data_IF_444177448238
#
_entry.id   IF_444177448238
#
_cell.length_a   1.000
_cell.length_b   1.000
_cell.length_c   1.000
_cell.angle_alpha   90.00
_cell.angle_beta   90.00
_cell.angle_gamma   90.00
#
_symmetry.space_group_name_H-M   'P 1'
#
loop_
_entity.id
_entity.type
_entity.pdbx_description
1 polymer ?
#
# COMPACT_ATOMS: atom_id res chain seq x y z
N UNK A 1 -15.38 -41.60 5.62
CA UNK A 1 -14.37 -41.59 4.52
C UNK A 1 -13.81 -39.96 4.19
N UNK A 2 -12.57 -40.21 3.71
CA UNK A 2 -11.72 -39.10 3.72
C UNK A 2 -11.80 -38.38 2.08
N UNK A 3 -11.53 -37.04 2.09
CA UNK A 3 -12.33 -37.00 0.94
C UNK A 3 -11.21 -36.52 -0.03
N UNK A 4 -10.64 -36.90 -1.25
CA UNK A 4 -9.04 -37.12 -1.69
C UNK A 4 -9.13 -35.65 -2.73
N UNK A 5 -7.91 -35.20 -2.79
CA UNK A 5 -7.29 -33.76 -3.01
C UNK A 5 -7.97 -34.03 -4.72
N UNK A 6 -8.43 -33.42 -5.58
CA UNK A 6 -8.60 -33.63 -7.36
C UNK A 6 -9.59 -34.45 -7.07
N UNK A 7 -10.22 -35.33 -6.18
CA UNK A 7 -11.49 -36.36 -6.62
C UNK A 7 -12.84 -35.78 -5.92
N UNK A 8 -12.94 -34.97 -4.99
CA UNK A 8 -14.03 -34.61 -3.89
C UNK A 8 -14.52 -33.67 -4.98
N UNK A 9 -15.92 -33.24 -5.12
CA UNK A 9 -16.33 -31.96 -5.95
C UNK A 9 -16.01 -31.01 -6.20
N UNK A 10 -15.03 -30.25 -6.20
CA UNK A 10 -14.35 -29.38 -7.37
C UNK A 10 -13.69 -30.04 -7.34
N UNK A 11 -12.65 -30.76 -8.74
CA UNK A 11 -11.07 -31.45 -8.85
C UNK A 11 -10.15 -29.61 -9.06
N UNK A 12 -10.96 -28.98 -9.78
CA UNK A 12 -10.33 -27.64 -10.48
C UNK A 12 -10.25 -26.74 -9.11
N UNK A 13 -10.53 -26.95 -7.72
CA UNK A 13 -10.91 -26.01 -7.01
C UNK A 13 -11.29 -24.40 -7.33
N UNK A 14 -11.23 -23.52 -6.50
CA UNK A 14 -11.91 -22.25 -6.58
C UNK A 14 -10.83 -21.71 -7.71
N UNK A 15 -11.38 -21.27 -8.39
CA UNK A 15 -11.06 -20.31 -9.87
C UNK A 15 -9.89 -19.28 -9.23
N UNK A 16 -8.32 -19.32 -10.15
CA UNK A 16 -7.59 -18.30 -9.74
C UNK A 16 -7.77 -16.86 -9.98
N UNK A 17 -7.82 -16.39 -9.09
CA UNK A 17 -8.30 -15.22 -9.40
C UNK A 17 -9.69 -14.55 -8.71
N UNK A 18 -10.25 -15.80 -8.31
CA UNK A 18 -12.34 -15.66 -7.89
C UNK A 18 -11.93 -14.40 -6.50
N UNK A 19 -12.37 -13.49 -6.90
CA UNK A 19 -12.44 -12.35 -5.93
C UNK A 19 -13.65 -12.62 -4.58
N UNK A 20 -13.32 -12.19 -3.63
CA UNK A 20 -13.99 -12.68 -2.36
C UNK A 20 -15.35 -11.59 -2.64
N UNK A 21 -16.34 -12.38 -2.84
CA UNK A 21 -17.88 -11.89 -2.73
C UNK A 21 -18.50 -11.25 -1.45
N UNK A 22 -18.21 -11.62 -0.46
CA UNK A 22 -18.14 -11.05 0.77
C UNK A 22 -17.34 -9.42 1.03
N UNK A 23 -15.99 -9.75 0.41
CA UNK A 23 -15.81 -7.94 0.43
C UNK A 23 -15.85 -7.48 -0.45
N UNK A 24 -16.11 -7.85 -1.87
CA UNK A 24 -16.66 -6.85 -2.57
C UNK A 24 -17.89 -6.40 -2.25
N UNK A 25 -19.22 -6.70 -1.44
CA UNK A 25 -20.50 -6.37 -1.28
C UNK A 25 -19.76 -5.65 0.18
N UNK A 26 -19.37 -5.87 1.01
CA UNK A 26 -18.79 -4.57 2.18
C UNK A 26 -18.37 -3.79 1.17
N UNK A 27 -17.41 -2.94 0.74
CA UNK A 27 -16.37 -2.44 -0.28
C UNK A 27 -17.75 -1.07 -0.94
N UNK A 28 -18.67 -1.93 -1.92
CA UNK A 28 -19.83 -1.33 -2.38
C UNK A 28 -20.69 -0.74 -1.32
N UNK A 29 -21.11 -1.44 0.08
CA UNK A 29 -21.61 -0.84 1.05
C UNK A 29 -21.09 0.90 1.54
N UNK A 30 -19.60 0.91 1.62
CA UNK A 30 -18.95 1.88 1.94
C UNK A 30 -18.77 2.95 1.36
N UNK A 31 -18.73 2.31 0.27
CA UNK A 31 -18.35 3.24 -0.88
C UNK A 31 -20.23 4.17 -0.92
N UNK A 32 -20.80 3.45 -1.29
CA UNK A 32 -22.43 3.86 -1.21
C UNK A 32 -22.81 4.92 0.49
N UNK A 33 -22.47 4.19 1.08
CA UNK A 33 -22.08 5.45 2.77
C UNK A 33 -21.49 6.89 2.30
N UNK A 34 -20.31 6.71 1.65
CA UNK A 34 -19.38 7.66 1.63
C UNK A 34 -19.93 8.65 0.72
N UNK A 35 -20.73 8.36 -0.38
CA UNK A 35 -21.16 8.74 -1.52
C UNK A 35 -22.11 9.79 -0.69
N UNK A 36 -23.31 9.06 0.22
CA UNK A 36 -24.80 9.71 0.37
C UNK A 36 -23.99 10.60 1.15
N UNK A 37 -23.19 10.49 2.27
CA UNK A 37 -22.91 11.75 3.26
C UNK A 37 -22.32 12.38 2.78
N UNK A 38 -21.61 12.71 1.48
CA UNK A 38 -20.69 13.86 0.47
C UNK A 38 -21.01 15.06 1.19
N UNK A 39 -22.45 14.91 0.92
CA UNK A 39 -23.25 16.37 0.82
C UNK A 39 -23.23 16.94 2.24
N UNK A 40 -23.88 16.15 2.81
CA UNK A 40 -23.98 16.56 4.20
C UNK A 40 -22.28 16.89 4.97
N UNK A 41 -21.18 16.28 4.85
CA UNK A 41 -20.17 16.72 5.64
C UNK A 41 -19.42 17.97 4.52
N UNK A 42 -20.53 18.12 3.39
CA UNK A 42 -19.68 19.23 2.61
C UNK A 42 -20.15 20.70 3.56
N UNK A 43 -21.64 20.52 4.12
CA UNK A 43 -22.42 21.63 4.68
C UNK A 43 -21.86 21.50 5.99
N UNK A 44 -21.22 20.63 6.79
CA UNK A 44 -20.90 21.02 7.94
C UNK A 44 -19.71 21.41 7.95
N UNK A 45 -18.66 21.34 6.89
CA UNK A 45 -17.40 22.12 6.65
C UNK A 45 -17.79 23.33 6.54
N UNK A 46 -18.50 23.77 5.99
CA UNK A 46 -19.02 25.11 5.96
C UNK A 46 -19.06 25.85 7.32
N UNK A 47 -19.78 24.85 8.17
CA UNK A 47 -19.96 25.66 9.81
C UNK A 47 -19.40 25.81 10.55
N UNK A 48 -18.21 24.67 9.93
CA UNK A 48 -16.67 24.31 11.25
C UNK A 48 -16.05 25.74 11.52
N UNK A 49 -15.78 25.71 12.50
CA UNK A 49 -14.48 26.94 12.95
C UNK A 49 -13.48 27.00 12.27
N UNK A 50 -12.78 28.45 12.08
CA UNK A 50 -12.34 28.77 10.84
C UNK A 50 -10.82 27.36 11.10
N UNK A 51 -10.38 27.44 12.08
CA UNK A 51 -9.17 26.55 12.07
C UNK A 51 -8.99 25.33 12.24
N UNK A 52 -10.41 24.60 12.49
CA UNK A 52 -11.03 23.00 12.03
C UNK A 52 -10.92 22.63 10.85
N UNK A 53 -11.60 23.88 10.27
CA UNK A 53 -11.77 24.14 8.73
C UNK A 53 -10.53 24.32 8.39
N UNK A 54 -9.47 24.92 8.15
CA UNK A 54 -8.53 25.15 7.96
C UNK A 54 -7.33 23.73 7.50
N UNK A 55 -7.46 22.79 8.95
CA UNK A 55 -6.59 21.43 8.92
C UNK A 55 -7.53 20.44 8.10
N UNK A 56 -9.06 20.43 8.22
CA UNK A 56 -9.93 19.77 7.50
C UNK A 56 -9.79 19.99 5.80
N UNK A 57 -9.07 21.09 5.78
CA UNK A 57 -8.65 21.80 4.06
C UNK A 57 -7.32 21.12 3.69
N UNK A 58 -6.78 21.62 4.02
CA UNK A 58 -5.35 20.74 4.56
C UNK A 58 -5.31 19.45 4.15
N UNK A 59 -5.52 18.78 5.09
CA UNK A 59 -6.05 16.91 4.48
C UNK A 59 -6.52 16.71 3.64
N UNK A 60 -7.50 17.22 3.13
CA UNK A 60 -7.96 17.15 1.79
C UNK A 60 -7.33 17.45 0.45
N UNK A 61 -6.43 18.48 0.34
CA UNK A 61 -5.00 18.89 -0.64
C UNK A 61 -4.34 18.08 -0.73
N UNK A 62 -4.21 16.88 -0.25
CA UNK A 62 -3.24 15.85 -0.08
C UNK A 62 -3.89 14.52 -1.10
N UNK A 63 -4.82 14.98 -1.41
CA UNK A 63 -5.39 13.87 -2.26
C UNK A 63 -5.51 14.44 -4.01
N UNK A 64 -5.85 15.73 -3.63
CA UNK A 64 -6.06 16.50 -4.72
C UNK A 64 -4.78 17.17 -5.62
N UNK A 65 -3.56 17.60 -4.97
CA UNK A 65 -2.64 18.03 -5.56
C UNK A 65 -1.56 16.28 -5.46
N UNK A 66 -0.37 16.31 -6.08
CA UNK A 66 0.36 15.39 -6.12
C UNK A 66 1.13 15.80 -4.83
N UNK A 67 1.73 15.13 -4.06
CA UNK A 67 2.42 15.49 -3.03
C UNK A 67 3.79 15.02 -3.54
N UNK A 68 4.95 15.81 -2.85
CA UNK A 68 6.10 15.16 -2.71
C UNK A 68 6.06 13.77 -2.07
N UNK A 69 6.11 12.61 -2.55
CA UNK A 69 6.30 11.11 -1.62
C UNK A 69 7.37 11.39 -0.74
N UNK A 70 7.51 11.24 1.00
CA UNK A 70 8.56 11.13 1.68
C UNK A 70 9.19 9.94 1.05
N UNK A 71 11.01 10.32 0.56
CA UNK A 71 11.28 8.82 -0.10
C UNK A 71 11.74 7.64 0.65
N UNK A 72 10.68 6.90 0.92
CA UNK A 72 10.98 5.21 1.63
C UNK A 72 12.05 4.97 0.91
N UNK A 73 13.48 4.52 1.92
CA UNK A 73 14.11 3.56 1.19
C UNK A 73 13.99 2.56 0.84
N UNK A 74 12.71 1.99 0.98
CA UNK A 74 12.29 0.45 1.02
C UNK A 74 11.76 0.93 -0.60
N UNK A 75 11.32 1.56 -0.93
CA UNK A 75 10.86 1.45 -2.57
C UNK A 75 11.92 2.13 -3.53
N UNK A 76 12.51 2.23 -3.18
CA UNK A 76 13.70 2.44 -4.19
C UNK A 76 14.50 1.59 -4.32
N UNK A 77 14.93 0.04 -3.25
CA UNK A 77 15.42 -1.41 -3.86
C UNK A 77 14.78 -2.38 -4.52
N UNK A 78 13.51 -1.74 -4.88
CA UNK A 78 12.56 -2.62 -5.92
C UNK A 78 13.03 -2.02 -7.03
N UNK A 79 13.47 -0.86 -7.23
CA UNK A 79 13.22 -0.46 -8.75
C UNK A 79 15.08 -0.12 -9.18
N UNK A 80 15.44 -0.95 -8.01
CA UNK A 80 17.28 -0.99 -8.43
C UNK A 80 17.13 -2.23 -9.75
N UNK A 81 18.08 -2.67 -10.74
CA UNK A 81 18.35 -3.29 -12.02
C UNK A 81 19.29 -4.40 -10.66
N UNK A 82 19.44 -5.91 -11.42
CA UNK A 82 19.67 -6.63 -10.27
C UNK A 82 21.83 -5.91 -10.89
N UNK A 83 22.16 -5.62 -11.67
CA UNK A 83 23.08 -5.20 -12.32
C UNK A 83 23.60 -3.99 -11.19
N UNK A 84 22.75 -3.44 -10.58
CA UNK A 84 22.96 -1.99 -9.50
C UNK A 84 22.74 -2.74 -8.61
N UNK A 85 22.20 -3.77 -8.13
CA UNK A 85 22.18 -4.85 -6.66
C UNK A 85 23.59 -5.73 -6.50
N UNK A 86 24.18 -5.85 -8.02
CA UNK A 86 25.49 -6.95 -7.62
C UNK A 86 26.45 -5.65 -7.12
N UNK A 87 26.21 -4.39 -7.85
CA UNK A 87 27.50 -3.15 -7.74
C UNK A 87 27.31 -2.73 -6.25
N UNK A 88 26.03 -2.58 -5.85
CA UNK A 88 26.16 -2.74 -3.78
C UNK A 88 26.25 -3.63 -3.12
N UNK A 89 26.17 -5.06 -3.46
CA UNK A 89 26.82 -5.62 -2.58
C UNK A 89 28.00 -6.16 -2.59
N UNK A 90 28.85 -5.81 -3.62
CA UNK A 90 30.70 -5.56 -3.97
C UNK A 90 31.00 -4.61 -3.51
N UNK A 91 30.35 -3.27 -2.99
CA UNK A 91 31.13 -2.56 -2.05
C UNK A 91 30.69 -2.84 -0.80
N UNK A 92 29.89 -3.52 -0.25
CA UNK A 92 29.79 -3.87 1.24
C UNK A 92 30.47 -4.70 1.29
N UNK A 93 30.86 -5.90 0.49
CA UNK A 93 31.95 -6.81 0.89
C UNK A 93 33.47 -6.49 0.71
N UNK A 94 33.58 -5.22 0.20
CA UNK A 94 34.72 -4.83 0.21
C UNK A 94 35.12 -3.90 1.12
N UNK A 95 34.20 -3.00 1.61
CA UNK A 95 34.08 -2.12 2.80
C UNK A 95 34.48 -3.00 3.98
N UNK A 96 33.83 -4.38 4.33
CA UNK A 96 33.64 -5.30 5.59
C UNK A 96 35.28 -5.91 5.55
N UNK A 97 35.73 -6.12 4.10
CA UNK A 97 37.22 -6.50 3.99
C UNK A 97 37.95 -5.69 4.49
N UNK A 98 37.55 -4.45 4.14
CA UNK A 98 38.67 -3.51 4.32
C UNK A 98 39.07 -3.50 6.18
N UNK A 99 38.14 -3.02 6.39
CA UNK A 99 37.77 -2.71 8.02
C UNK A 99 38.00 -3.71 9.03
N UNK A 100 38.64 -5.20 8.16
CA UNK A 100 39.11 -6.18 8.80
C UNK A 100 40.59 -6.13 8.67
N UNK A 101 41.18 -5.34 7.74
CA UNK A 101 42.84 -5.10 7.54
C UNK A 101 43.26 -4.25 8.10
N UNK A 102 42.34 -3.20 9.22
CA UNK A 102 43.06 -2.02 9.75
C UNK A 102 43.08 -2.91 11.25
N UNK A 103 42.65 -3.62 11.79
CA UNK A 103 43.18 -4.22 12.97
C UNK A 103 44.31 -5.27 13.44
N UNK A 104 44.96 -5.89 12.09
CA UNK A 104 45.97 -6.50 12.83
C UNK A 104 47.32 -5.68 12.62
#
# INVERSE_FOLDING_TARGET
MAFIKGQSGNPAGRPKGAKNKAGEQLRQRITGFLEDQFDTIRDDFAKMEPDERARLYFGLLKFGLPQLQAVSMDMQIERLTDEQLDGILSRIEQLNTSAHEEQD
#
